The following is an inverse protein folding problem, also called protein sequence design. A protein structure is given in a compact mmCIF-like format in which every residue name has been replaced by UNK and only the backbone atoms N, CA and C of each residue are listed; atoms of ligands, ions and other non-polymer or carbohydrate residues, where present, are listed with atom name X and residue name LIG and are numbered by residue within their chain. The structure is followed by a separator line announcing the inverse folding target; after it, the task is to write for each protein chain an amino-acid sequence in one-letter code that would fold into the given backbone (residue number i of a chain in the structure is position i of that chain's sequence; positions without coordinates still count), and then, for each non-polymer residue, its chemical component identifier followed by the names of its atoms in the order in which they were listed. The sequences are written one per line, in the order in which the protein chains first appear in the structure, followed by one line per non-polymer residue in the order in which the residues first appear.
data_IF_549751154770
#
_entry.id   IF_549751154770
#
_cell.length_a   1.000
_cell.length_b   1.000
_cell.length_c   1.000
_cell.angle_alpha   90.00
_cell.angle_beta   90.00
_cell.angle_gamma   90.00
#
_symmetry.space_group_name_H-M   'P 1'
#
loop_
_entity.id
_entity.type
_entity.pdbx_description
1 polymer ?
#
# COMPACT_ATOMS: atom_id res chain seq x y z
N UNK A 1 54.53 2.76 -4.16
CA UNK A 1 53.40 3.84 -4.33
C UNK A 1 53.66 5.29 -4.05
N UNK A 2 53.86 5.71 -2.41
CA UNK A 2 54.30 6.55 -1.97
C UNK A 2 54.87 7.68 -2.58
N UNK A 3 56.51 6.49 -2.87
CA UNK A 3 57.41 7.16 -4.01
C UNK A 3 56.99 8.12 -5.54
N UNK A 4 55.79 7.79 -6.12
CA UNK A 4 55.53 8.88 -7.27
C UNK A 4 55.11 10.40 -7.08
N UNK A 5 55.11 10.59 -6.32
CA UNK A 5 54.61 12.32 -6.10
C UNK A 5 52.96 12.48 -6.86
N UNK A 6 52.44 11.79 -6.79
CA UNK A 6 50.89 11.76 -6.77
C UNK A 6 50.26 12.20 -6.15
N UNK A 7 49.67 13.31 -5.99
CA UNK A 7 48.54 14.08 -4.97
C UNK A 7 47.20 13.51 -4.72
N UNK A 8 46.82 12.78 -5.70
CA UNK A 8 45.67 11.47 -5.92
C UNK A 8 45.78 10.79 -6.53
N UNK A 9 45.99 9.57 -5.93
CA UNK A 9 46.33 7.89 -5.74
C UNK A 9 44.12 7.53 -6.20
N UNK A 10 44.09 6.90 -7.73
CA UNK A 10 43.23 6.09 -7.63
C UNK A 10 43.00 4.52 -8.00
N UNK A 11 43.18 3.98 -6.36
CA UNK A 11 42.58 2.65 -5.87
C UNK A 11 42.83 1.77 -6.92
N UNK A 12 41.38 2.08 -7.45
CA UNK A 12 40.89 1.12 -8.92
C UNK A 12 41.92 0.67 -9.80
N UNK A 13 42.06 1.58 -10.43
CA UNK A 13 43.42 1.75 -11.50
C UNK A 13 44.61 1.50 -10.86
N UNK A 14 45.14 1.02 -9.89
CA UNK A 14 46.52 0.66 -9.29
C UNK A 14 46.37 -0.93 -8.44
N UNK A 15 45.14 -1.50 -9.00
CA UNK A 15 45.24 -2.75 -8.91
C UNK A 15 44.74 -2.61 -7.62
N UNK A 16 44.45 -2.45 -7.06
CA UNK A 16 44.66 -2.30 -5.16
C UNK A 16 42.80 -3.30 -4.61
N UNK A 17 41.93 -3.38 -5.76
CA UNK A 17 41.11 -3.91 -5.97
C UNK A 17 40.99 -4.94 -6.43
N UNK A 18 40.47 -6.68 -6.13
CA UNK A 18 39.74 -7.80 -6.53
C UNK A 18 38.58 -6.92 -6.94
N UNK A 19 38.07 -7.67 -8.48
CA UNK A 19 36.46 -7.97 -8.75
C UNK A 19 36.10 -9.14 -8.31
N UNK A 20 35.69 -9.07 -7.23
CA UNK A 20 34.85 -10.39 -6.48
C UNK A 20 33.53 -10.28 -7.26
N UNK A 21 33.43 -11.50 -7.88
CA UNK A 21 31.96 -11.58 -8.19
C UNK A 21 31.17 -11.97 -7.22
N UNK A 22 30.05 -11.05 -7.29
CA UNK A 22 28.81 -11.30 -6.11
C UNK A 22 28.68 -12.57 -5.89
N UNK A 23 28.37 -13.06 -4.63
CA UNK A 23 28.26 -14.20 -4.06
C UNK A 23 26.57 -14.56 -4.36
N UNK A 24 26.28 -15.54 -4.35
CA UNK A 24 24.67 -15.77 -4.64
C UNK A 24 23.83 -14.99 -3.44
N UNK A 25 24.09 -15.45 -3.08
CA UNK A 25 23.35 -14.62 -1.35
C UNK A 25 23.35 -12.65 -1.37
N UNK A 26 24.45 -12.70 -2.30
CA UNK A 26 24.80 -11.07 -2.68
C UNK A 26 23.80 -10.20 -3.73
N UNK A 27 23.62 -11.40 -4.61
CA UNK A 27 22.66 -11.39 -5.54
C UNK A 27 21.48 -11.35 -5.47
N UNK A 28 20.89 -12.39 -4.63
CA UNK A 28 19.53 -12.55 -3.89
C UNK A 28 19.08 -11.27 -2.87
N UNK A 29 19.79 -10.74 -1.79
CA UNK A 29 19.91 -9.73 -1.38
C UNK A 29 19.64 -8.33 -2.18
N UNK A 30 20.30 -8.18 -3.43
CA UNK A 30 20.08 -7.21 -4.77
C UNK A 30 18.86 -7.58 -5.19
N UNK A 31 18.45 -8.21 -5.64
CA UNK A 31 17.11 -8.46 -6.44
C UNK A 31 15.75 -8.14 -4.96
N UNK A 32 16.27 -8.79 -4.08
CA UNK A 32 15.24 -8.75 -2.31
C UNK A 32 15.34 -6.48 -2.41
N UNK A 33 16.11 -6.11 -2.72
CA UNK A 33 16.20 -4.79 -2.28
C UNK A 33 15.78 -4.43 -3.71
N UNK A 34 15.61 -3.96 -4.37
CA UNK A 34 15.23 -3.55 -5.64
C UNK A 34 13.82 -3.56 -5.84
N UNK A 35 12.67 -4.86 -5.50
CA UNK A 35 11.88 -5.45 -4.92
C UNK A 35 11.19 -4.49 -3.97
N UNK A 36 11.97 -4.57 -2.68
CA UNK A 36 11.43 -3.59 -1.80
C UNK A 36 11.14 -2.21 -2.48
N UNK A 37 12.00 -1.52 -3.23
CA UNK A 37 12.27 0.20 -3.65
C UNK A 37 10.89 0.16 -4.82
N UNK A 38 10.71 -1.05 -5.20
CA UNK A 38 9.26 -1.16 -5.90
C UNK A 38 7.81 -0.68 -5.15
N UNK A 39 8.08 -1.85 -4.01
CA UNK A 39 6.93 -1.54 -2.80
C UNK A 39 6.83 -0.23 -2.34
N UNK A 40 7.86 0.30 -2.04
CA UNK A 40 7.99 1.68 -1.70
C UNK A 40 7.58 2.95 -2.36
N UNK A 41 7.12 2.78 -3.45
CA UNK A 41 6.55 3.53 -4.62
C UNK A 41 4.99 3.36 -4.78
N UNK A 42 4.51 2.33 -3.80
CA UNK A 42 2.88 2.05 -4.30
C UNK A 42 2.28 3.28 -4.29
N UNK A 43 1.63 3.67 -5.53
CA UNK A 43 0.89 4.78 -5.47
C UNK A 43 -0.97 4.73 -5.73
N UNK A 44 -1.50 3.42 -4.81
CA UNK A 44 -2.73 3.50 -5.06
C UNK A 44 -2.99 4.29 -4.33
N UNK A 45 -4.21 5.27 -4.55
CA UNK A 45 -5.21 6.01 -3.23
C UNK A 45 -6.75 5.64 -3.84
N UNK A 46 -7.17 5.36 -2.74
CA UNK A 46 -8.54 5.41 -2.63
C UNK A 46 -9.05 6.60 -2.44
N UNK A 47 -10.11 6.88 -3.57
CA UNK A 47 -10.83 7.53 -3.64
C UNK A 47 -12.19 7.47 -2.82
N UNK A 48 -12.85 7.73 -1.85
CA UNK A 48 -13.99 7.24 -1.00
C UNK A 48 -14.53 8.78 -0.94
N UNK A 49 -15.95 9.04 -2.16
CA UNK A 49 -16.25 10.90 -2.39
C UNK A 49 -15.13 11.78 -2.46
N UNK A 50 -15.00 12.47 -1.55
CA UNK A 50 -14.34 13.50 -1.58
C UNK A 50 -12.91 13.28 -0.67
N UNK A 51 -12.93 11.60 -0.08
CA UNK A 51 -11.93 11.96 0.67
C UNK A 51 -10.73 10.91 -0.28
N UNK A 52 -9.70 11.00 0.30
CA UNK A 52 -8.54 10.04 -0.42
C UNK A 52 -7.68 9.15 0.56
N UNK A 53 -7.37 8.36 0.76
CA UNK A 53 -6.63 7.76 1.42
C UNK A 53 -5.39 6.78 0.63
N UNK A 54 -4.50 7.05 0.86
CA UNK A 54 -3.34 6.26 -0.08
C UNK A 54 -3.08 5.31 0.94
N UNK A 55 -2.75 4.36 -0.04
CA UNK A 55 -1.87 3.11 0.22
C UNK A 55 -0.16 3.60 0.70
N UNK A 56 -0.08 3.27 1.71
CA UNK A 56 1.62 3.66 2.04
C UNK A 56 2.29 2.18 2.24
N UNK A 57 3.34 2.87 2.07
CA UNK A 57 4.68 2.12 1.85
C UNK A 57 4.59 1.00 3.22
N UNK A 58 4.41 1.37 4.39
CA UNK A 58 3.89 0.79 5.78
C UNK A 58 2.78 -0.31 5.33
N UNK A 59 2.20 0.19 4.86
CA UNK A 59 0.25 -1.08 4.46
C UNK A 59 1.04 -1.96 3.64
N UNK A 60 1.84 -1.80 2.44
CA UNK A 60 2.26 -2.71 1.70
C UNK A 60 3.43 -3.60 2.45
N UNK A 61 4.31 -3.21 2.86
CA UNK A 61 5.18 -4.09 3.75
C UNK A 61 4.44 -4.96 4.62
N UNK A 62 3.17 -4.37 5.44
CA UNK A 62 2.65 -5.24 6.21
C UNK A 62 1.71 -6.57 5.16
N UNK A 63 1.48 -6.09 3.87
CA UNK A 63 0.98 -7.36 3.06
C UNK A 63 2.29 -8.47 2.99
N UNK A 64 3.40 -8.34 2.93
CA UNK A 64 3.71 -9.37 2.98
C UNK A 64 4.19 -10.62 3.30
N UNK A 65 4.16 -11.65 2.61
CA UNK A 65 4.52 -13.33 3.70
C UNK A 65 6.21 -12.92 4.06
N UNK A 66 6.24 -13.12 5.46
CA UNK A 66 7.58 -13.17 5.75
C UNK A 66 8.04 -14.45 6.32
N UNK A 67 9.36 -15.13 6.15
CA UNK A 67 9.82 -15.90 6.91
C UNK A 67 11.24 -15.32 7.15
N UNK A 68 11.53 -15.45 8.86
CA UNK A 68 12.75 -15.22 9.21
C UNK A 68 13.08 -13.83 9.42
N UNK A 69 12.16 -12.86 9.36
CA UNK A 69 11.91 -11.13 8.79
C UNK A 69 11.84 -11.05 8.22
N UNK A 70 12.69 -11.91 6.45
CA UNK A 70 12.68 -11.21 5.33
C UNK A 70 11.55 -11.76 4.39
N UNK A 71 10.88 -10.96 3.60
CA UNK A 71 9.66 -11.32 2.56
C UNK A 71 10.20 -12.27 1.68
N UNK A 72 9.37 -13.12 1.70
CA UNK A 72 9.30 -13.97 0.33
C UNK A 72 9.25 -14.14 -1.07
N UNK A 73 9.85 -14.53 -1.76
CA UNK A 73 9.58 -14.76 -3.24
C UNK A 73 9.36 -15.41 -3.94
N UNK A 74 8.26 -15.17 -4.94
CA UNK A 74 8.25 -16.65 -5.37
C UNK A 74 8.91 -16.78 -6.68
N UNK A 75 8.34 -18.09 -7.36
CA UNK A 75 9.77 -18.63 -8.53
C UNK A 75 10.02 -17.71 -9.23
N UNK A 76 8.76 -16.77 -9.54
CA UNK A 76 9.39 -15.53 -10.64
C UNK A 76 10.33 -14.32 -10.14
N UNK A 77 10.25 -14.48 -8.89
CA UNK A 77 10.83 -13.16 -8.53
C UNK A 77 9.94 -11.95 -7.40
N UNK A 78 8.59 -12.81 -7.50
CA UNK A 78 7.78 -10.88 -7.12
C UNK A 78 7.59 -11.68 -5.32
N UNK A 79 7.05 -10.18 -5.11
CA UNK A 79 6.76 -10.29 -3.41
C UNK A 79 5.76 -11.78 -3.13
N UNK A 80 5.51 -12.71 -2.34
CA UNK A 80 4.09 -13.40 -2.03
C UNK A 80 3.58 -12.49 -0.95
N UNK A 81 2.41 -12.63 -1.35
CA UNK A 81 1.37 -11.59 -0.65
C UNK A 81 0.48 -12.45 0.13
N UNK A 82 -0.07 -12.21 1.57
CA UNK A 82 -0.11 -12.84 2.68
C UNK A 82 -1.95 -11.94 2.34
N UNK A 83 -3.27 -12.54 1.63
CA UNK A 83 -4.18 -12.28 1.65
C UNK A 83 -4.95 -12.26 2.84
N UNK A 84 -4.58 -12.97 3.99
CA UNK A 84 -5.31 -12.66 5.34
C UNK A 84 -4.97 -10.94 5.90
N UNK A 85 -3.68 -10.71 5.34
CA UNK A 85 -3.39 -9.29 6.02
C UNK A 85 -4.02 -7.96 4.88
N UNK A 86 -3.92 -8.16 3.65
CA UNK A 86 -4.70 -7.88 2.73
C UNK A 86 -5.97 -7.79 3.31
N UNK A 87 -7.10 -8.48 3.60
CA UNK A 87 -7.82 -9.27 4.19
C UNK A 87 -8.42 -7.58 5.08
N UNK A 88 -7.49 -8.20 6.28
CA UNK A 88 -7.78 -7.41 7.66
C UNK A 88 -7.67 -5.92 7.22
N UNK A 89 -6.93 -5.33 6.00
CA UNK A 89 -6.54 -3.58 5.87
C UNK A 89 -8.13 -3.59 5.13
N UNK A 90 -8.41 -4.25 4.55
CA UNK A 90 -9.83 -3.72 3.75
C UNK A 90 -10.83 -3.39 4.51
N UNK A 91 -10.98 -4.18 5.93
CA UNK A 91 -11.84 -4.67 6.64
C UNK A 91 -11.21 -3.32 7.39
N UNK A 92 -10.34 -2.72 7.87
CA UNK A 92 -10.41 -1.44 8.60
C UNK A 92 -10.71 -0.04 7.48
N UNK A 93 -10.46 -0.47 6.23
CA UNK A 93 -11.11 0.81 5.12
C UNK A 93 -12.48 0.77 5.62
N UNK A 94 -13.43 -0.65 5.56
CA UNK A 94 -14.65 -0.55 5.77
C UNK A 94 -15.26 -0.05 6.85
N UNK A 95 -14.05 -0.33 7.82
CA UNK A 95 -14.59 -0.29 9.43
C UNK A 95 -14.35 1.70 9.66
N UNK A 96 -13.49 2.10 8.76
CA UNK A 96 -13.99 3.54 8.57
C UNK A 96 -14.19 4.63 7.57
N UNK A 97 -15.11 3.61 6.26
CA UNK A 97 -15.52 4.33 5.44
C UNK A 97 -17.11 3.84 4.94
N UNK A 98 -17.03 2.97 5.50
CA UNK A 98 -18.54 2.37 5.73
C UNK A 98 -19.84 3.23 6.35
N UNK A 99 -20.61 3.67 5.68
CA UNK A 99 -21.72 4.42 6.18
C UNK A 99 -23.14 3.92 6.76
N UNK A 100 -23.10 2.69 6.29
CA UNK A 100 -24.51 1.80 6.34
C UNK A 100 -24.33 1.09 7.81
N UNK A 101 -25.52 1.52 8.12
CA UNK A 101 -25.91 0.50 9.80
C UNK A 101 -25.44 2.36 11.02
N UNK A 102 -24.85 3.39 10.51
CA UNK A 102 -24.44 3.73 11.93
C UNK A 102 -25.09 4.33 12.64
N UNK A 103 -24.86 4.45 13.73
CA UNK A 103 -25.54 6.02 14.42
C UNK A 103 -25.47 7.29 14.29
N UNK A 104 -26.01 8.03 13.82
CA UNK A 104 -25.58 9.83 13.20
C UNK A 104 -26.07 10.69 14.25
N UNK A 105 -26.29 11.65 14.11
CA UNK A 105 -26.00 12.92 15.23
C UNK A 105 -26.92 13.72 14.40
N UNK A 106 -28.28 14.27 13.91
CA UNK A 106 -28.48 15.01 13.09
C UNK A 106 -28.89 16.64 14.01
N UNK A 107 -28.43 17.45 13.82
CA UNK A 107 -28.41 18.90 14.05
C UNK A 107 -29.74 19.49 12.98
N UNK A 108 -30.95 19.50 14.19
CA UNK A 108 -32.18 20.44 13.41
C UNK A 108 -31.56 21.98 12.71
N UNK A 109 -32.65 22.27 11.96
CA UNK A 109 -32.33 23.78 12.39
C UNK A 109 -32.70 24.65 13.70
N UNK A 110 -33.55 24.13 14.07
CA UNK A 110 -34.05 24.59 15.66
C UNK A 110 -32.92 23.97 16.92
N UNK A 111 -31.90 23.82 16.63
CA UNK A 111 -31.11 23.47 17.19
C UNK A 111 -31.03 22.41 18.32
N UNK A 112 -32.11 21.52 17.98
CA UNK A 112 -32.64 20.08 19.05
C UNK A 112 -31.35 19.54 17.83
N UNK A 113 -30.80 18.25 19.26
CA UNK A 113 -29.70 17.32 18.43
C UNK A 113 -30.56 16.02 18.29
N UNK A 114 -30.72 15.01 16.95
CA UNK A 114 -31.99 14.18 17.21
C UNK A 114 -30.77 13.24 16.92
N UNK A 115 -30.48 11.82 17.49
CA UNK A 115 -29.80 10.63 17.16
C UNK A 115 -30.80 9.53 16.16
N UNK A 116 -30.19 9.64 15.05
CA UNK A 116 -30.99 8.46 14.18
C UNK A 116 -29.70 7.21 14.19
N UNK A 117 -30.48 6.47 14.94
CA UNK A 117 -30.09 4.79 15.16
C UNK A 117 -29.99 4.42 13.74
N UNK A 118 -28.77 3.49 13.69
CA UNK A 118 -28.17 3.24 12.22
C UNK A 118 -29.58 2.42 11.67
N UNK A 119 -29.53 2.87 10.59
CA UNK A 119 -30.77 3.13 9.47
C UNK A 119 -30.14 2.12 8.12
N UNK A 120 -30.79 2.06 7.21
CA UNK A 120 -30.35 1.45 6.11
C UNK A 120 -30.08 2.26 5.05
N UNK A 121 -29.00 3.45 5.68
CA UNK A 121 -28.77 3.66 4.77
C UNK A 121 -27.32 3.93 4.76
N UNK A 122 -26.47 4.90 3.72
CA UNK A 122 -25.06 4.65 3.85
C UNK A 122 -24.66 3.46 2.55
N UNK A 123 -23.39 3.53 2.21
CA UNK A 123 -22.20 2.72 1.44
C UNK A 123 -21.63 1.72 2.43
N UNK A 124 -21.61 0.62 1.73
CA UNK A 124 -21.03 -0.70 2.56
C UNK A 124 -19.98 -1.16 1.37
N UNK A 125 -18.63 -1.34 1.65
CA UNK A 125 -17.70 -1.45 0.65
C UNK A 125 -18.09 -2.68 0.36
N UNK A 126 -17.77 -3.05 -0.99
CA UNK A 126 -17.69 -5.09 -1.43
C UNK A 126 -16.04 -5.30 -1.18
N UNK A 127 -15.79 -5.95 0.47
CA UNK A 127 -14.35 -6.20 0.81
C UNK A 127 -13.75 -7.47 -0.17
N UNK A 128 -14.30 -8.23 -0.59
CA UNK A 128 -13.90 -9.26 -1.57
C UNK A 128 -13.62 -9.04 -2.90
N UNK A 129 -13.92 -7.81 -3.34
CA UNK A 129 -13.65 -7.04 -4.22
C UNK A 129 -12.51 -6.27 -4.47
N UNK A 130 -12.53 -5.64 -3.12
CA UNK A 130 -11.25 -4.86 -2.89
C UNK A 130 -9.92 -5.54 -2.61
N UNK A 131 -10.06 -6.64 -1.99
CA UNK A 131 -9.19 -7.63 -1.64
C UNK A 131 -8.44 -8.12 -2.97
N UNK A 132 -9.24 -8.60 -3.91
CA UNK A 132 -9.31 -9.05 -5.21
C UNK A 132 -8.77 -8.00 -5.84
N UNK A 133 -8.64 -7.09 -5.68
CA UNK A 133 -8.20 -5.56 -6.54
C UNK A 133 -6.53 -5.69 -5.73
N UNK A 134 -6.50 -5.59 -4.76
CA UNK A 134 -5.24 -5.28 -4.17
C UNK A 134 -4.06 -6.37 -4.58
N UNK A 135 -4.71 -7.64 -4.11
CA UNK A 135 -4.21 -9.08 -4.67
C UNK A 135 -3.52 -8.61 -6.04
N UNK A 136 -4.49 -7.83 -6.64
CA UNK A 136 -4.15 -8.04 -8.46
C UNK A 136 -2.80 -7.29 -9.05
N UNK A 137 -3.26 -6.00 -8.30
CA UNK A 137 -2.70 -5.01 -8.45
C UNK A 137 -1.70 -4.38 -7.63
N UNK A 138 -1.91 -4.72 -6.79
CA UNK A 138 -0.08 -4.32 -5.55
C UNK A 138 0.98 -5.11 -6.18
N UNK A 139 1.54 -6.27 -6.76
CA UNK A 139 2.35 -6.66 -7.30
C UNK A 139 3.50 -6.19 -8.16
N UNK A 140 2.15 -5.05 -9.12
CA UNK A 140 2.36 -3.90 -10.17
C UNK A 140 2.66 -2.65 -9.90
N UNK A 141 2.53 -2.07 -8.38
CA UNK A 141 2.26 -0.93 -8.31
C UNK A 141 3.47 -0.22 -8.04
N UNK A 142 4.42 -1.02 -8.24
CA UNK A 142 5.89 -0.39 -8.05
C UNK A 142 6.19 0.05 -9.19
N UNK A 143 5.51 -0.53 -10.66
CA UNK A 143 6.01 -0.16 -12.17
C UNK A 143 5.50 1.28 -12.30
N UNK A 144 4.63 2.00 -11.56
CA UNK A 144 3.92 2.74 -12.14
C UNK A 144 4.96 4.64 -12.25
N UNK A 145 4.71 5.55 -13.07
CA UNK A 145 5.19 6.30 -13.46
C UNK A 145 5.24 7.61 -12.44
N UNK A 146 5.09 7.72 -11.51
CA UNK A 146 5.28 8.64 -10.13
C UNK A 146 3.36 9.30 -10.03
N UNK A 147 2.39 8.57 -11.15
CA UNK A 147 1.21 8.95 -10.95
C UNK A 147 0.51 8.54 -9.78
N UNK A 148 -0.17 9.08 -8.69
CA UNK A 148 -0.97 7.95 -8.26
C UNK A 148 -2.13 7.76 -8.81
N UNK A 149 -2.20 6.14 -8.72
CA UNK A 149 -3.53 5.48 -9.09
C UNK A 149 -4.21 5.52 -8.34
N UNK A 150 -5.65 6.57 -8.68
CA UNK A 150 -6.70 6.85 -8.35
C UNK A 150 -7.57 5.64 -8.36
N UNK A 151 -8.45 4.71 -7.03
CA UNK A 151 -9.03 3.96 -7.11
C UNK A 151 -11.00 3.90 -6.55
N UNK A 152 -11.41 3.73 -7.02
CA UNK A 152 -13.07 4.19 -7.10
C UNK A 152 -13.15 2.80 -5.88
N UNK A 153 -13.63 2.55 -4.61
CA UNK A 153 -13.92 1.68 -4.45
C UNK A 153 -15.28 1.10 -4.87
N UNK A 154 -15.18 -0.43 -4.96
CA UNK A 154 -16.67 -1.15 -5.05
C UNK A 154 -17.25 -1.14 -3.72
N UNK A 155 -18.72 -1.06 -3.89
CA UNK A 155 -19.57 -1.03 -3.23
C UNK A 155 -20.66 -2.69 -2.97
N UNK A 156 -21.04 -3.01 -2.11
CA UNK A 156 -22.00 -4.19 -2.37
C UNK A 156 -23.35 -2.81 -1.95
N UNK A 157 -23.03 -2.11 -1.43
CA UNK A 157 -24.38 -1.02 -1.04
C UNK A 157 -24.01 0.38 -1.23
N UNK A 158 -24.19 1.24 -2.86
CA UNK A 158 -24.04 2.61 -2.57
C UNK A 158 -24.54 3.57 -2.47
N UNK A 159 -24.43 4.39 -1.64
CA UNK A 159 -25.21 5.48 -0.89
C UNK A 159 -25.22 6.49 -1.85
N UNK A 160 -26.66 7.43 -2.03
CA UNK A 160 -26.24 8.75 -2.73
C UNK A 160 -25.41 9.57 -2.76
N UNK A 161 -24.68 9.94 -1.59
CA UNK A 161 -23.72 10.09 -1.39
C UNK A 161 -22.77 9.57 -0.37
N UNK A 162 -21.46 9.50 -0.83
CA UNK A 162 -20.27 9.44 0.21
C UNK A 162 -19.45 10.04 0.89
N UNK A 163 -18.79 9.63 2.17
CA UNK A 163 -18.40 9.79 2.98
C UNK A 163 -18.92 9.89 4.37
N UNK A 164 -17.85 10.06 5.67
CA UNK A 164 -18.14 9.53 7.13
C UNK A 164 -19.62 10.32 7.67
N UNK A 165 -19.51 11.34 7.16
CA UNK A 165 -20.70 12.41 7.83
C UNK A 165 -22.08 12.75 6.20
N UNK A 166 -22.33 11.74 5.94
CA UNK A 166 -23.23 11.81 4.67
C UNK A 166 -24.49 11.43 5.51
N UNK A 167 -25.02 12.67 5.91
CA UNK A 167 -26.60 12.96 6.16
C UNK A 167 -26.63 13.84 5.01
N UNK A 168 -27.38 13.28 3.82
CA UNK A 168 -28.14 14.13 2.42
C UNK A 168 -28.76 14.90 3.03
#
# INVERSE_FOLDING_TARGET
IVESGQETLNLQDSGCYYDIAPSETQKTLRNLWKEIEKFQKCDIVYCFGGERHPVTAADCASFLVKENGLPVLDEKGNFVLDKEAVAAYVEQLAQEYDGYGRTRQFHSTRGDVITIEGGTYGSKLDQKKEVEYLMEHLPDAGVHTGTPQSHIPSYEREAFCYGKDDIG
#
